data_IF_260161343083
#
_entry.id   IF_260161343083
#
_cell.length_a   1.000
_cell.length_b   1.000
_cell.length_c   1.000
_cell.angle_alpha   90.00
_cell.angle_beta   90.00
_cell.angle_gamma   90.00
#
_symmetry.space_group_name_H-M   'P 1'
#
loop_
_entity.id
_entity.type
_entity.pdbx_description
1 polymer ?
#
# COMPACT_ATOMS: atom_id res chain seq x y z
N UNK A 1 -1.01 -9.87 -41.75
CA UNK A 1 -1.78 -10.71 -40.86
C UNK A 1 -1.14 -9.97 -39.70
N UNK A 2 -1.74 -8.65 -39.23
CA UNK A 2 -1.51 -8.51 -37.76
C UNK A 2 -0.91 -9.33 -36.57
N UNK A 3 0.47 -9.70 -36.15
CA UNK A 3 0.73 -10.30 -34.96
C UNK A 3 -0.14 -10.65 -33.87
N UNK A 4 -0.85 -11.64 -33.41
CA UNK A 4 -1.86 -11.35 -32.07
C UNK A 4 -0.73 -11.00 -31.13
N UNK A 5 -1.56 -9.82 -30.64
CA UNK A 5 -1.05 -9.39 -29.08
C UNK A 5 -0.48 -10.28 -27.97
N UNK A 6 0.35 -10.58 -27.36
CA UNK A 6 0.51 -11.57 -26.49
C UNK A 6 -0.01 -11.48 -25.18
N UNK A 7 -0.72 -10.18 -24.94
CA UNK A 7 -1.25 -9.94 -23.85
C UNK A 7 -2.91 -9.48 -23.95
N UNK A 8 -3.91 -10.68 -23.34
CA UNK A 8 -5.08 -10.45 -23.67
C UNK A 8 -5.97 -9.08 -22.41
N UNK A 9 -5.64 -7.90 -23.23
CA UNK A 9 -6.30 -6.92 -22.20
C UNK A 9 -7.45 -5.87 -23.18
N UNK A 10 -8.56 -5.71 -22.58
CA UNK A 10 -9.52 -5.46 -23.77
C UNK A 10 -9.83 -4.06 -23.29
N UNK A 11 -9.72 -3.30 -24.88
CA UNK A 11 -10.10 -1.63 -24.56
C UNK A 11 -11.02 -1.10 -23.51
N UNK A 12 -11.94 -2.06 -23.34
CA UNK A 12 -13.12 -1.40 -22.03
C UNK A 12 -12.66 -1.49 -20.98
N UNK A 13 -11.52 -2.41 -20.59
CA UNK A 13 -10.94 -2.12 -19.22
C UNK A 13 -9.75 -0.79 -18.78
N UNK A 14 -9.61 -0.39 -20.51
CA UNK A 14 -8.74 0.84 -19.87
C UNK A 14 -9.68 2.24 -20.34
N UNK A 15 -10.62 1.92 -20.66
CA UNK A 15 -11.51 3.22 -20.79
C UNK A 15 -11.95 2.98 -19.23
N UNK A 16 -12.54 2.13 -18.61
CA UNK A 16 -12.93 1.97 -17.45
C UNK A 16 -12.26 2.65 -16.19
N UNK A 17 -10.90 2.00 -16.61
CA UNK A 17 -9.71 2.53 -15.79
C UNK A 17 -9.59 4.05 -15.44
N UNK A 18 -9.34 4.28 -16.78
CA UNK A 18 -9.42 6.02 -17.53
C UNK A 18 -10.47 7.18 -16.53
N UNK A 19 -11.57 6.51 -16.29
CA UNK A 19 -12.66 7.06 -15.56
C UNK A 19 -12.68 7.04 -14.49
N UNK A 20 -12.06 6.13 -13.71
CA UNK A 20 -11.56 5.94 -12.53
C UNK A 20 -10.47 7.02 -11.76
N UNK A 21 -9.24 7.14 -12.67
CA UNK A 21 -8.34 7.87 -12.85
C UNK A 21 -8.57 9.29 -13.17
N UNK A 22 -10.00 9.52 -13.75
CA UNK A 22 -10.91 11.34 -14.57
C UNK A 22 -10.95 11.64 -13.23
N UNK A 23 -12.07 10.78 -12.21
CA UNK A 23 -12.72 11.01 -10.91
C UNK A 23 -11.89 11.00 -10.13
N UNK A 24 -10.60 11.02 -10.06
CA UNK A 24 -9.58 11.23 -8.41
C UNK A 24 -9.01 12.24 -9.06
N UNK A 25 -9.06 12.86 -9.87
CA UNK A 25 -8.41 13.72 -10.18
C UNK A 25 -6.40 14.02 -9.90
N UNK A 26 -5.91 14.83 -9.99
CA UNK A 26 -4.75 14.77 -9.77
C UNK A 26 -3.49 15.70 -10.79
N UNK A 27 -2.42 15.86 -9.66
CA UNK A 27 -1.45 16.84 -10.85
C UNK A 27 -0.76 16.33 -11.87
N UNK A 28 -0.20 16.75 -12.82
CA UNK A 28 0.72 16.22 -13.52
C UNK A 28 2.12 15.14 -13.61
N UNK A 29 2.29 14.38 -13.94
CA UNK A 29 3.79 13.53 -13.68
C UNK A 29 4.97 14.58 -14.29
N UNK A 30 5.74 13.82 -14.67
CA UNK A 30 6.72 13.77 -15.18
C UNK A 30 6.65 15.27 -16.88
N UNK A 31 5.94 14.47 -17.01
CA UNK A 31 5.66 15.07 -18.52
C UNK A 31 4.96 16.52 -18.44
N UNK A 32 4.25 16.56 -17.67
CA UNK A 32 3.38 17.68 -17.20
C UNK A 32 2.09 18.09 -17.75
N UNK A 33 1.83 16.41 -18.67
CA UNK A 33 0.41 16.35 -18.91
C UNK A 33 -0.78 16.15 -18.23
N UNK A 34 -1.40 17.32 -17.84
CA UNK A 34 -2.64 17.06 -17.11
C UNK A 34 -4.02 16.38 -17.43
N UNK A 35 -4.87 15.88 -16.45
CA UNK A 35 -6.11 15.41 -17.15
C UNK A 35 -6.65 15.89 -18.44
N UNK A 36 -7.05 17.15 -18.21
CA UNK A 36 -7.63 18.36 -19.38
C UNK A 36 -7.06 17.68 -20.77
N UNK A 37 -5.37 17.98 -20.59
CA UNK A 37 -4.74 17.90 -21.60
C UNK A 37 -4.22 16.54 -22.41
N UNK A 38 -4.76 15.64 -21.49
CA UNK A 38 -4.94 14.13 -21.85
C UNK A 38 -6.15 14.02 -22.73
N UNK A 39 -7.29 14.53 -21.91
CA UNK A 39 -8.73 14.92 -22.56
C UNK A 39 -8.80 15.24 -24.35
N UNK A 40 -8.03 16.28 -24.29
CA UNK A 40 -8.26 16.82 -26.00
C UNK A 40 -7.64 15.74 -27.18
N UNK A 41 -7.03 14.77 -26.88
CA UNK A 41 -6.69 13.63 -27.67
C UNK A 41 -6.71 12.17 -26.95
N UNK A 42 -7.88 11.97 -26.06
CA UNK A 42 -8.15 10.99 -25.62
C UNK A 42 -8.43 9.70 -26.38
N UNK A 43 -8.84 9.53 -27.52
CA UNK A 43 -8.76 8.47 -28.23
C UNK A 43 -7.52 7.97 -28.10
N UNK A 44 -6.81 8.84 -28.52
CA UNK A 44 -5.46 8.32 -29.43
C UNK A 44 -4.59 7.98 -28.07
N UNK A 45 -4.91 8.65 -26.85
CA UNK A 45 -3.81 8.67 -25.84
C UNK A 45 -4.28 7.08 -25.12
N UNK A 46 -5.66 6.53 -24.98
CA UNK A 46 -6.14 5.52 -24.70
C UNK A 46 -5.43 4.34 -25.72
N UNK A 47 -5.54 4.22 -27.12
CA UNK A 47 -5.44 3.74 -28.09
C UNK A 47 -3.82 3.25 -28.17
N UNK A 48 -3.09 4.11 -27.91
CA UNK A 48 -1.71 4.36 -27.72
C UNK A 48 -1.45 3.42 -26.51
N UNK A 49 -1.56 3.47 -25.24
CA UNK A 49 -1.61 2.89 -23.76
C UNK A 49 -2.20 1.72 -24.52
N UNK A 50 -3.36 1.63 -24.71
CA UNK A 50 -3.99 0.04 -24.81
C UNK A 50 -2.70 -1.19 -25.51
N UNK A 51 -2.92 -0.08 -26.82
CA UNK A 51 -1.41 -0.97 -28.15
C UNK A 51 -0.42 -1.14 -26.90
N UNK A 52 0.29 -0.28 -26.16
CA UNK A 52 1.51 -0.83 -25.66
C UNK A 52 1.54 -1.54 -24.34
N UNK A 53 0.32 -1.99 -23.75
CA UNK A 53 0.11 -2.83 -22.30
C UNK A 53 0.06 -4.26 -23.71
N UNK A 54 -0.65 -4.25 -24.52
CA UNK A 54 -1.37 -5.20 -24.77
C UNK A 54 0.21 -6.16 -25.64
N UNK A 55 1.04 -5.70 -26.19
CA UNK A 55 1.76 -5.70 -26.71
C UNK A 55 2.94 -6.03 -25.93
N UNK A 56 2.83 -5.96 -24.43
CA UNK A 56 4.11 -5.90 -23.81
C UNK A 56 5.27 -4.96 -23.47
N UNK A 57 5.18 -3.85 -24.27
CA UNK A 57 6.21 -2.72 -24.62
C UNK A 57 6.09 -1.37 -23.77
N UNK A 58 4.84 -1.48 -23.11
CA UNK A 58 4.67 -0.41 -22.08
C UNK A 58 5.81 -0.28 -21.03
N UNK A 59 6.30 0.62 -20.81
CA UNK A 59 7.30 0.91 -19.77
C UNK A 59 6.89 2.10 -18.83
N UNK A 60 6.85 2.36 -17.92
CA UNK A 60 6.32 3.06 -16.89
C UNK A 60 7.17 4.44 -16.52
N UNK A 61 6.86 5.76 -17.39
CA UNK A 61 7.69 7.27 -16.99
C UNK A 61 8.41 7.16 -15.79
N UNK A 62 9.48 7.80 -15.54
CA UNK A 62 9.44 8.27 -14.25
C UNK A 62 8.67 8.55 -12.92
N UNK A 63 9.13 8.54 -11.88
CA UNK A 63 7.46 9.44 -10.71
C UNK A 63 7.78 10.49 -10.27
N UNK A 64 7.32 11.46 -11.01
CA UNK A 64 7.57 12.51 -10.38
C UNK A 64 7.60 12.74 -8.45
N UNK A 65 9.03 13.00 -7.97
CA UNK A 65 8.67 13.46 -7.00
C UNK A 65 8.60 14.81 -6.30
N UNK A 66 7.59 15.21 -5.43
CA UNK A 66 6.99 16.03 -4.85
C UNK A 66 7.02 16.10 -2.94
N UNK A 67 7.40 17.02 -2.57
CA UNK A 67 7.12 16.80 -0.97
C UNK A 67 6.44 18.04 -0.32
N UNK A 68 5.47 17.53 0.46
CA UNK A 68 4.66 17.89 1.00
C UNK A 68 4.51 18.04 2.67
N UNK A 69 4.29 19.20 3.15
CA UNK A 69 4.54 19.40 4.33
C UNK A 69 3.47 18.68 5.61
N UNK A 70 4.32 17.83 6.31
CA UNK A 70 2.87 17.83 7.20
C UNK A 70 3.23 18.34 8.03
N UNK A 71 2.11 18.34 9.10
CA UNK A 71 1.47 18.61 10.43
C UNK A 71 2.45 19.29 11.51
N UNK A 72 3.67 18.29 11.18
CA UNK A 72 4.60 18.59 12.45
C UNK A 72 6.11 19.10 11.61
N UNK A 73 5.84 19.75 10.60
CA UNK A 73 7.11 20.69 9.80
C UNK A 73 8.11 20.06 8.74
N UNK A 74 7.32 18.37 9.00
CA UNK A 74 8.29 17.35 8.26
C UNK A 74 8.51 17.57 7.18
N UNK A 75 8.94 17.08 5.80
CA UNK A 75 8.30 16.60 4.41
C UNK A 75 8.06 15.35 4.35
N UNK A 76 6.80 15.10 3.68
CA UNK A 76 6.90 13.48 3.36
C UNK A 76 6.63 13.64 1.73
N UNK A 77 7.64 12.95 1.17
CA UNK A 77 7.59 12.68 -0.18
C UNK A 77 6.56 11.97 -0.96
N UNK A 78 5.86 12.53 -2.35
CA UNK A 78 5.06 11.62 -2.48
C UNK A 78 5.64 11.70 -4.11
N UNK A 79 5.51 10.45 -4.96
CA UNK A 79 5.55 10.33 -6.12
C UNK A 79 3.95 10.00 -7.09
N UNK A 80 4.32 11.05 -7.89
CA UNK A 80 3.51 11.89 -9.09
C UNK A 80 3.39 10.63 -10.51
N UNK A 81 2.99 9.85 -10.51
CA UNK A 81 2.95 9.30 -12.17
C UNK A 81 2.30 9.89 -13.24
N UNK A 82 2.64 9.87 -14.44
CA UNK A 82 1.74 10.73 -15.12
C UNK A 82 0.40 10.19 -15.39
N UNK A 83 -0.36 10.65 -16.25
CA UNK A 83 -2.10 10.27 -16.20
C UNK A 83 -1.68 8.95 -17.21
N UNK A 84 -1.40 8.84 -17.80
CA UNK A 84 -1.04 7.69 -18.75
C UNK A 84 -0.55 6.02 -17.81
N UNK A 85 0.55 6.84 -16.78
CA UNK A 85 0.62 5.62 -15.75
C UNK A 85 -0.29 5.20 -14.96
N UNK A 86 -1.14 5.96 -14.72
CA UNK A 86 -2.34 6.20 -13.11
C UNK A 86 -3.07 4.62 -14.53
N UNK A 87 -3.26 5.43 -15.10
CA UNK A 87 -4.45 4.52 -16.21
C UNK A 87 -4.21 3.20 -15.92
N UNK A 88 -2.80 2.95 -16.71
CA UNK A 88 -2.26 1.47 -16.85
C UNK A 88 -2.19 0.97 -15.16
N UNK A 89 -1.66 1.56 -14.56
CA UNK A 89 -2.04 1.10 -12.93
C UNK A 89 -3.17 0.70 -12.42
N UNK A 90 -4.08 1.55 -13.20
CA UNK A 90 -5.53 1.13 -12.65
C UNK A 90 -6.06 -0.04 -13.09
N UNK A 91 -5.75 -0.17 -14.23
CA UNK A 91 -5.79 -1.50 -15.11
C UNK A 91 -5.54 -2.88 -14.54
N UNK A 92 -4.14 -2.78 -14.30
CA UNK A 92 -3.59 -4.23 -13.10
C UNK A 92 -4.33 -3.80 -11.84
N UNK A 93 -4.46 -2.91 -11.60
CA UNK A 93 -5.83 -2.60 -9.81
C UNK A 93 -6.58 -3.55 -10.14
N UNK A 94 -7.60 -3.14 -11.04
CA UNK A 94 -9.31 -3.71 -11.13
C UNK A 94 -8.92 -4.80 -11.54
N UNK A 95 -8.04 -5.75 -12.18
CA UNK A 95 -7.67 -7.13 -12.37
C UNK A 95 -7.26 -7.85 -11.09
N UNK A 96 -6.53 -7.26 -10.62
CA UNK A 96 -5.27 -7.81 -9.25
C UNK A 96 -6.66 -7.94 -7.90
N UNK A 97 -7.47 -6.59 -7.83
CA UNK A 97 -7.76 -6.45 -6.42
C UNK A 97 -8.80 -7.09 -6.21
N UNK A 98 -9.43 -7.49 -7.10
CA UNK A 98 -10.99 -8.75 -6.88
C UNK A 98 -10.51 -10.22 -6.48
N UNK A 99 -9.39 -10.44 -6.93
CA UNK A 99 -8.62 -11.65 -6.99
C UNK A 99 -7.98 -11.23 -5.42
N UNK A 100 -7.38 -10.17 -4.92
CA UNK A 100 -6.43 -10.44 -3.91
C UNK A 100 -7.57 -10.35 -2.55
N UNK A 101 -8.88 -9.10 -2.37
CA UNK A 101 -9.92 -9.05 -1.82
C UNK A 101 -10.22 -10.21 -0.98
N UNK A 102 -10.41 -11.31 -1.24
CA UNK A 102 -10.92 -12.61 -0.19
C UNK A 102 -10.07 -13.01 0.78
N UNK A 103 -8.98 -12.50 0.19
CA UNK A 103 -7.49 -13.45 1.13
C UNK A 103 -7.16 -12.28 1.91
N UNK A 104 -7.57 -10.93 2.28
CA UNK A 104 -6.89 -10.07 3.37
C UNK A 104 -8.16 -10.45 4.28
N UNK A 105 -7.03 -9.95 5.73
CA UNK A 105 -7.45 -10.13 6.82
C UNK A 105 -9.14 -9.72 7.29
N UNK A 106 -10.24 -9.86 7.83
CA UNK A 106 -11.04 -9.17 8.29
C UNK A 106 -10.67 -7.57 8.81
N UNK A 107 -10.02 -7.81 9.91
CA UNK A 107 -9.37 -6.59 10.60
C UNK A 107 -8.51 -5.77 10.01
N UNK A 108 -8.01 -6.18 8.37
CA UNK A 108 -7.41 -5.08 7.88
C UNK A 108 -8.27 -4.28 7.18
N UNK A 109 -8.11 -2.98 7.31
CA UNK A 109 -9.14 -1.64 6.79
C UNK A 109 -9.16 -0.92 5.90
N UNK A 110 -7.38 -0.40 6.24
CA UNK A 110 -7.18 0.59 5.36
C UNK A 110 -6.84 0.49 3.44
N UNK A 111 -7.64 1.23 2.74
CA UNK A 111 -7.00 1.07 1.40
C UNK A 111 -8.10 -0.07 0.71
N UNK A 112 -8.73 -0.74 1.00
CA UNK A 112 -9.80 -1.55 0.82
C UNK A 112 -11.30 -1.16 0.66
N UNK A 113 -11.64 -1.93 -0.79
CA UNK A 113 -13.27 -1.84 -0.83
C UNK A 113 -14.27 -2.02 0.11
N UNK A 114 -14.87 -1.45 0.60
CA UNK A 114 -16.44 -1.87 1.83
C UNK A 114 -15.74 -1.47 3.06
N UNK A 115 -14.39 -0.83 3.36
CA UNK A 115 -13.62 -0.59 4.69
C UNK A 115 -13.43 0.92 4.91
N UNK A 116 -13.57 1.49 6.24
CA UNK A 116 -13.19 2.48 6.40
C UNK A 116 -12.50 2.76 7.52
N UNK A 117 -11.89 3.87 8.24
CA UNK A 117 -11.05 4.34 9.02
C UNK A 117 -12.04 4.30 10.23
N UNK A 118 -13.22 4.65 9.82
CA UNK A 118 -14.54 4.83 11.32
C UNK A 118 -14.50 2.96 11.79
N UNK A 119 -14.48 2.42 10.83
CA UNK A 119 -14.69 0.83 11.11
C UNK A 119 -13.99 0.01 12.24
N UNK A 120 -12.72 0.74 11.47
CA UNK A 120 -11.39 0.21 12.39
C UNK A 120 -11.38 1.05 13.89
N UNK A 121 -11.19 2.02 14.05
CA UNK A 121 -11.91 3.15 14.97
C UNK A 121 -12.51 2.22 16.12
N UNK A 122 -13.90 1.84 15.34
CA UNK A 122 -14.83 1.67 16.12
C UNK A 122 -14.79 0.04 16.99
N UNK A 123 -13.98 -0.86 15.96
CA UNK A 123 -13.69 -2.01 16.68
C UNK A 123 -12.47 -1.56 17.12
N UNK A 124 -11.34 -1.04 17.08
CA UNK A 124 -10.33 -0.84 18.32
C UNK A 124 -10.69 -0.26 19.89
N UNK A 125 -11.70 0.57 19.51
CA UNK A 125 -12.85 1.16 21.31
C UNK A 125 -13.16 -0.23 21.59
N UNK A 126 -13.65 -1.06 21.22
CA UNK A 126 -14.86 -1.73 21.51
C UNK A 126 -13.52 -3.11 22.33
N UNK A 127 -12.60 -3.46 21.43
CA UNK A 127 -11.42 -3.95 21.83
C UNK A 127 -10.79 -3.77 23.27
N UNK A 128 -10.44 -2.12 22.64
CA UNK A 128 -9.63 -1.70 24.42
C UNK A 128 -10.66 -1.57 25.34
N UNK A 129 -12.21 -1.35 25.63
CA UNK A 129 -12.97 -2.23 26.93
C UNK A 129 -12.64 -3.67 27.15
N UNK A 130 -12.02 -4.42 26.87
CA UNK A 130 -12.19 -5.75 27.09
C UNK A 130 -10.20 -5.74 27.35
N UNK A 131 -9.55 -5.24 26.80
CA UNK A 131 -7.88 -5.35 26.81
C UNK A 131 -7.50 -3.76 27.44
N UNK A 132 -6.81 -4.54 28.33
CA UNK A 132 -5.94 -3.56 29.13
C UNK A 132 -4.59 -3.13 28.75
N UNK A 133 -4.11 -3.30 27.54
CA UNK A 133 -2.95 -3.27 27.11
C UNK A 133 -3.06 -3.09 25.47
N UNK A 134 -2.44 -2.17 24.85
CA UNK A 134 -2.73 -2.13 23.61
C UNK A 134 -1.02 -1.60 23.09
N UNK A 135 -0.48 -2.67 22.04
CA UNK A 135 0.91 -2.30 21.24
C UNK A 135 0.13 -1.43 20.21
N UNK A 136 0.46 -0.09 20.36
CA UNK A 136 0.37 0.99 19.23
C UNK A 136 1.70 0.98 17.87
N UNK A 137 1.58 0.32 16.66
CA UNK A 137 2.58 0.13 15.98
C UNK A 137 2.53 1.13 15.16
N UNK A 138 3.90 1.39 14.45
CA UNK A 138 4.02 2.42 13.32
C UNK A 138 5.56 1.71 12.62
N UNK A 139 5.11 1.75 11.36
CA UNK A 139 6.43 1.17 10.65
C UNK A 139 7.23 2.23 9.91
N UNK A 140 8.88 2.10 10.38
CA UNK A 140 9.13 3.26 9.98
C UNK A 140 9.49 3.31 8.18
N UNK A 141 9.20 4.10 7.61
CA UNK A 141 9.06 4.29 6.03
C UNK A 141 8.62 3.32 5.21
N UNK A 142 7.52 2.88 5.79
CA UNK A 142 6.85 1.47 5.62
C UNK A 142 7.28 1.53 3.82
N UNK A 143 6.23 2.47 2.81
CA UNK A 143 6.49 2.07 1.87
C UNK A 143 7.78 2.57 0.75
N UNK A 144 8.58 3.02 1.99
CA UNK A 144 10.13 3.20 1.15
C UNK A 144 10.68 2.16 1.03
N UNK A 145 10.21 1.03 2.12
CA UNK A 145 11.25 0.12 2.26
C UNK A 145 10.40 -1.14 2.13
N UNK A 146 9.49 -1.60 1.27
CA UNK A 146 8.74 -2.81 0.87
C UNK A 146 9.92 -3.44 0.04
N UNK A 147 10.37 -4.60 0.20
CA UNK A 147 11.45 -5.43 -0.63
C UNK A 147 10.77 -6.17 -2.02
N UNK A 148 11.15 -5.83 -2.99
CA UNK A 148 10.75 -6.33 -4.21
C UNK A 148 10.88 -7.53 -4.45
N UNK A 149 11.15 -8.11 -4.04
CA UNK A 149 11.22 -10.02 -4.10
C UNK A 149 10.40 -10.25 -3.36
N UNK A 150 10.56 -10.01 -1.92
CA UNK A 150 9.23 -10.51 -1.20
C UNK A 150 7.97 -10.49 -1.67
N UNK A 151 7.62 -9.12 -2.14
CA UNK A 151 6.40 -8.35 -2.72
C UNK A 151 6.25 -9.24 -3.92
N UNK A 152 7.20 -9.60 -4.65
CA UNK A 152 6.82 -10.10 -5.98
C UNK A 152 6.96 -11.62 -5.70
N UNK A 153 6.93 -12.18 -4.76
CA UNK A 153 6.62 -13.59 -4.26
C UNK A 153 5.04 -13.43 -4.01
N UNK A 154 4.90 -12.61 -3.10
CA UNK A 154 3.37 -12.86 -2.45
C UNK A 154 2.30 -12.36 -4.10
N UNK A 155 2.89 -11.27 -5.07
CA UNK A 155 2.39 -10.91 -6.41
C UNK A 155 1.88 -12.68 -6.94
N UNK A 156 3.28 -13.09 -7.36
CA UNK A 156 3.81 -14.25 -8.20
C UNK A 156 2.04 -15.48 -7.16
N UNK A 157 2.00 -15.61 -6.33
CA UNK A 157 1.42 -16.64 -5.34
C UNK A 157 -0.09 -16.46 -5.60
N UNK A 158 -0.64 -14.88 -5.89
CA UNK A 158 -1.91 -14.70 -6.17
C UNK A 158 -2.23 -14.74 -7.76
N UNK A 159 -1.80 -14.46 -8.62
CA UNK A 159 -1.97 -14.29 -10.70
C UNK A 159 -1.15 -14.67 -10.75
N UNK A 160 -1.40 -15.89 -11.83
CA UNK A 160 -0.32 -16.06 -12.98
C UNK A 160 -0.66 -15.52 -13.96
N UNK A 161 -1.63 -14.08 -14.36
CA UNK A 161 -1.66 -13.12 -14.85
C UNK A 161 0.05 -12.89 -15.12
N UNK A 162 0.41 -12.93 -16.39
CA UNK A 162 1.77 -12.80 -17.06
C UNK A 162 2.08 -11.31 -17.42
N UNK A 163 1.20 -10.14 -17.61
CA UNK A 163 1.37 -8.92 -17.73
C UNK A 163 0.93 -8.19 -16.57
N UNK A 164 0.04 -8.66 -15.87
CA UNK A 164 0.39 -8.18 -14.50
C UNK A 164 1.27 -7.98 -13.43
N UNK A 165 2.31 -9.37 -13.60
CA UNK A 165 3.64 -9.67 -12.97
C UNK A 165 4.20 -8.79 -13.57
N UNK A 166 4.14 -8.84 -14.77
CA UNK A 166 5.36 -7.78 -15.83
C UNK A 166 5.26 -6.45 -15.42
N UNK A 167 4.22 -6.04 -15.28
CA UNK A 167 3.73 -4.40 -15.03
C UNK A 167 3.94 -3.93 -13.61
N UNK A 168 3.40 -4.94 -12.79
CA UNK A 168 3.95 -4.75 -11.32
C UNK A 168 5.42 -4.86 -11.11
N UNK A 169 6.40 -5.22 -11.46
CA UNK A 169 7.76 -5.76 -11.79
C UNK A 169 8.50 -4.02 -12.16
N UNK A 170 7.91 -3.51 -13.14
CA UNK A 170 7.87 -2.27 -13.87
C UNK A 170 7.58 -1.06 -13.07
N UNK A 171 7.01 -1.37 -12.57
CA UNK A 171 6.58 0.17 -11.43
C UNK A 171 7.50 -0.07 -9.98
N UNK A 172 7.41 -1.32 -9.53
CA UNK A 172 8.38 -1.21 -8.55
C UNK A 172 10.01 -0.73 -8.93
N UNK A 173 10.31 -1.33 -9.96
CA UNK A 173 11.74 -0.35 -10.80
C UNK A 173 11.83 0.71 -11.54
N UNK A 174 10.58 1.55 -11.66
CA UNK A 174 10.35 2.66 -12.55
C UNK A 174 11.52 3.86 -11.61
N UNK A 175 12.16 4.40 -11.94
CA UNK A 175 13.03 5.37 -11.15
C UNK A 175 12.01 6.84 -11.01
N UNK A 176 12.37 7.60 -9.68
CA UNK A 176 12.25 8.84 -9.16
C UNK A 176 12.91 9.88 -9.71
N UNK A 177 11.77 11.04 -10.33
CA UNK A 177 12.78 12.07 -10.59
C UNK A 177 12.64 13.08 -9.01
N UNK A 178 13.35 13.59 -8.87
CA UNK A 178 14.07 14.50 -8.35
C UNK A 178 13.25 15.89 -8.76
N UNK A 179 13.38 16.76 -7.48
CA UNK A 179 12.86 18.26 -7.94
C UNK A 179 14.25 19.20 -9.27
N UNK A 180 15.39 18.70 -8.63
CA UNK A 180 16.12 19.12 -9.51
C UNK A 180 16.25 18.37 -11.07
N UNK A 181 15.46 17.17 -11.68
CA UNK A 181 15.37 16.73 -12.47
C UNK A 181 16.29 15.60 -12.61
N UNK A 182 17.80 15.55 -11.04
CA UNK A 182 18.07 13.67 -11.26
C UNK A 182 17.23 12.87 -11.40
N UNK A 183 17.26 11.52 -12.26
CA UNK A 183 16.91 10.59 -12.00
C UNK A 183 17.69 9.44 -11.08
N UNK A 184 16.65 9.44 -9.82
CA UNK A 184 17.13 7.82 -8.96
C UNK A 184 16.45 6.75 -8.96
N UNK A 185 17.29 5.55 -9.48
CA UNK A 185 16.78 4.37 -9.44
C UNK A 185 16.14 3.94 -8.32
N UNK A 186 15.29 2.45 -8.23
CA UNK A 186 14.51 2.05 -6.92
C UNK A 186 14.86 0.68 -6.93
N UNK A 187 15.38 0.56 -6.02
CA UNK A 187 15.67 -1.35 -5.56
C UNK A 187 15.23 -1.96 -4.48
N UNK A 188 14.07 -0.86 -4.07
CA UNK A 188 13.12 -1.42 -3.21
C UNK A 188 12.13 0.07 -2.89
N UNK A 189 10.85 -0.45 -2.06
CA UNK A 189 9.78 0.22 -2.32
C UNK A 189 8.84 0.67 -3.54
N UNK A 190 7.69 1.05 -3.14
CA UNK A 190 6.99 1.41 -3.37
C UNK A 190 6.41 3.03 -3.85
N UNK A 191 6.29 3.73 -4.87
CA UNK A 191 5.61 5.15 -4.84
C UNK A 191 4.45 5.67 -3.29
N UNK A 192 4.66 6.38 -2.68
CA UNK A 192 3.71 6.99 -2.14
C UNK A 192 3.13 8.20 -3.23
N UNK A 193 1.71 7.30 -3.80
CA UNK A 193 0.89 8.17 -5.06
C UNK A 193 0.85 7.60 -5.75
N UNK A 194 1.24 5.98 -6.01
CA UNK A 194 1.22 5.17 -7.43
C UNK A 194 -0.70 4.69 -6.96
N UNK A 195 -0.95 4.31 -7.99
CA UNK A 195 -2.59 4.17 -8.07
C UNK A 195 -2.38 2.52 -7.47
N UNK A 196 -1.78 1.39 -7.64
CA UNK A 196 -1.54 0.10 -7.51
C UNK A 196 -0.37 0.17 -6.34
N UNK A 197 0.09 1.54 -5.37
CA UNK A 197 1.06 1.06 -4.22
C UNK A 197 0.41 0.56 -3.16
N UNK A 198 -1.01 1.35 -2.75
CA UNK A 198 -1.86 0.76 -2.22
C UNK A 198 -2.29 -0.63 -1.36
N UNK A 199 -2.80 -1.36 -2.76
CA UNK A 199 -3.14 -2.64 -2.60
C UNK A 199 -1.55 -3.59 -2.92
N UNK A 200 -0.85 -3.03 -3.28
CA UNK A 200 0.64 -3.76 -3.46
C UNK A 200 1.20 -4.10 -1.55
N UNK A 201 1.15 -3.06 -1.36
CA UNK A 201 1.56 -2.81 0.28
C UNK A 201 0.87 -3.62 0.96
N UNK A 202 -1.05 -3.22 0.98
CA UNK A 202 -1.50 -4.32 1.34
C UNK A 202 -1.38 -6.23 1.70
N UNK A 203 -0.84 -6.31 0.07
CA UNK A 203 -0.57 -7.75 0.30
C UNK A 203 0.62 -7.70 0.52
N UNK A 204 1.54 -6.91 0.94
CA UNK A 204 2.90 -7.59 1.61
C UNK A 204 2.69 -7.24 2.79
N UNK A 205 2.10 -6.55 3.88
CA UNK A 205 1.16 -6.61 5.38
C UNK A 205 0.33 -7.87 5.42
N UNK A 206 -0.12 -8.31 4.69
CA UNK A 206 -0.82 -9.59 4.57
C UNK A 206 -0.30 -10.64 5.09
N UNK A 207 1.43 -11.00 4.21
CA UNK A 207 1.71 -11.83 4.27
C UNK A 207 2.82 -11.53 5.47
N UNK A 208 3.76 -10.11 5.33
CA UNK A 208 4.22 -9.98 6.85
C UNK A 208 4.09 -10.07 7.86
N UNK A 209 2.72 -9.89 8.53
CA UNK A 209 1.51 -9.24 9.55
C UNK A 209 0.43 -10.37 9.72
N UNK A 210 -0.35 -9.96 8.82
CA UNK A 210 -1.59 -10.52 9.29
C UNK A 210 -1.79 -12.25 8.97
N UNK A 211 -1.28 -12.54 8.28
CA UNK A 211 -1.29 -14.25 8.37
C UNK A 211 0.02 -15.21 9.43
N UNK A 212 0.66 -14.13 9.15
CA UNK A 212 1.71 -14.26 10.76
C UNK A 212 1.27 -14.41 12.12
N UNK A 213 0.46 -12.59 12.58
CA UNK A 213 -0.11 -13.14 13.71
C UNK A 213 -1.41 -13.99 13.71
N UNK A 214 -2.23 -14.09 12.70
CA UNK A 214 -3.32 -15.29 12.73
C UNK A 214 -2.34 -16.74 13.04
N UNK A 215 -1.30 -17.11 12.72
CA UNK A 215 -0.70 -18.51 13.06
C UNK A 215 -0.02 -18.25 14.07
N UNK A 216 0.88 -17.41 14.35
CA UNK A 216 1.66 -17.70 15.43
C UNK A 216 0.99 -17.01 17.09
N UNK A 217 0.73 -16.16 16.84
CA UNK A 217 -0.38 -15.14 18.16
C UNK A 217 -1.61 -15.37 17.74
N UNK A 218 -2.13 -15.81 17.72
CA UNK A 218 -4.02 -16.15 17.18
C UNK A 218 -4.83 -15.70 18.82
N UNK A 219 -4.03 -15.72 20.04
CA UNK A 219 -4.53 -15.02 20.99
C UNK A 219 -4.55 -13.66 20.87
N UNK A 220 -4.39 -12.62 20.22
CA UNK A 220 -4.16 -11.81 20.29
C UNK A 220 -4.49 -10.42 19.24
N UNK A 221 -5.88 -10.17 18.93
CA UNK A 221 -6.46 -9.36 18.49
C UNK A 221 -5.82 -8.20 18.05
N UNK A 222 -5.97 -8.10 16.50
CA UNK A 222 -5.13 -6.54 16.06
C UNK A 222 -6.26 -5.82 14.98
N UNK A 223 -5.77 -4.99 14.90
CA UNK A 223 -6.57 -3.88 13.86
C UNK A 223 -5.39 -3.07 13.01
N UNK A 224 -5.75 -3.14 11.96
CA UNK A 224 -4.55 -2.29 11.07
C UNK A 224 -4.96 -1.59 9.62
N UNK A 225 -4.72 -0.24 9.74
CA UNK A 225 -5.29 0.43 8.81
C UNK A 225 -3.91 0.89 7.99
N UNK A 226 -3.83 0.48 6.92
CA UNK A 226 -2.13 0.68 6.04
C UNK A 226 -1.20 -0.01 6.78
N UNK A 227 -0.44 1.10 7.46
CA UNK A 227 1.11 0.28 8.23
C UNK A 227 0.53 1.15 9.51
N UNK A 228 -0.43 1.43 9.91
CA UNK A 228 -0.80 1.72 11.35
C UNK A 228 -1.97 0.50 11.58
N UNK A 229 -1.03 0.02 12.84
CA UNK A 229 -1.10 -1.49 13.41
C UNK A 229 -1.46 -1.15 15.13
N UNK A 230 -2.94 -1.39 15.76
CA UNK A 230 -2.65 -1.66 17.30
C UNK A 230 -2.86 -3.52 17.62
N UNK A 231 -2.30 -3.61 18.54
CA UNK A 231 -2.62 -5.04 18.61
C UNK A 231 -3.35 -4.68 20.95
N UNK A 232 -4.23 -5.76 20.91
CA UNK A 232 -5.00 -5.93 22.08
C UNK A 232 -4.48 -7.14 23.13
N UNK A 233 -3.92 -6.72 24.24
CA UNK A 233 -2.88 -7.41 25.33
C UNK A 233 -3.81 -7.29 26.57
N UNK A 234 -3.91 -8.69 26.94
CA UNK A 234 -4.06 -8.96 28.66
C UNK A 234 -3.35 -8.47 29.64
N UNK A 235 -2.40 -8.66 29.23
CA UNK A 235 -1.37 -7.52 30.59
C UNK A 235 -0.20 -7.37 29.70
N UNK A 236 0.77 -6.11 30.31
CA UNK A 236 2.11 -5.48 30.08
C UNK A 236 2.99 -6.65 29.79
N UNK A 237 3.26 -7.87 30.63
CA UNK A 237 4.25 -8.66 29.82
C UNK A 237 4.05 -9.50 28.44
N UNK A 238 2.62 -9.85 28.36
CA UNK A 238 2.29 -10.58 27.31
C UNK A 238 2.14 -9.52 26.20
N UNK A 239 2.25 -8.08 26.42
CA UNK A 239 2.44 -6.86 25.42
C UNK A 239 3.93 -6.75 25.26
N UNK A 240 4.94 -6.91 26.45
CA UNK A 240 6.42 -7.15 26.14
C UNK A 240 6.89 -7.90 25.06
N UNK A 241 6.55 -9.55 25.10
CA UNK A 241 6.77 -10.41 24.13
C UNK A 241 6.03 -10.45 22.98
N UNK A 242 4.74 -9.96 22.65
CA UNK A 242 4.64 -9.91 21.30
C UNK A 242 4.92 -8.55 20.43
N UNK A 243 5.20 -7.61 21.24
CA UNK A 243 6.53 -6.46 20.75
C UNK A 243 7.57 -7.07 20.56
N UNK A 244 8.06 -7.76 21.39
CA UNK A 244 9.63 -9.15 20.56
C UNK A 244 9.08 -9.48 19.58
N UNK A 245 8.27 -10.13 19.69
CA UNK A 245 8.10 -11.13 18.47
C UNK A 245 7.68 -10.44 16.98
N UNK A 246 6.82 -9.21 17.18
CA UNK A 246 6.66 -8.72 15.77
C UNK A 246 7.90 -7.78 15.44
N UNK A 247 8.85 -7.05 16.17
CA UNK A 247 10.01 -6.58 15.92
C UNK A 247 10.82 -7.90 15.12
N UNK A 248 11.27 -9.10 15.65
CA UNK A 248 11.89 -10.07 14.79
C UNK A 248 11.36 -10.31 13.80
N UNK A 249 9.74 -10.47 13.21
CA UNK A 249 8.91 -10.88 12.23
C UNK A 249 9.22 -9.78 11.65
N UNK A 250 9.53 -8.26 11.47
CA UNK A 250 9.39 -7.11 10.59
C UNK A 250 10.90 -7.22 10.42
N UNK A 251 11.91 -7.48 11.01
CA UNK A 251 13.04 -7.45 10.60
C UNK A 251 13.48 -9.13 9.62
N UNK A 252 12.75 -10.06 9.38
CA UNK A 252 12.75 -10.93 8.66
C UNK A 252 12.00 -10.71 7.77
N UNK A 253 11.02 -9.82 7.48
CA UNK A 253 10.41 -9.18 6.38
C UNK A 253 11.32 -7.62 5.78
N UNK A 254 12.66 -7.66 6.33
CA UNK A 254 13.33 -6.58 5.82
C UNK A 254 12.42 -5.32 5.64
N UNK A 255 12.01 -5.01 7.09
CA UNK A 255 11.36 -3.88 7.84
C UNK A 255 11.48 -3.41 9.09
N UNK A 256 11.11 -2.10 9.34
CA UNK A 256 11.71 -2.01 10.72
C UNK A 256 10.87 -0.91 11.56
N UNK A 257 10.26 -1.92 12.81
CA UNK A 257 9.11 -0.97 13.24
C UNK A 257 9.84 0.36 14.15
N UNK A 258 9.23 1.92 14.16
CA UNK A 258 9.78 3.40 14.31
C UNK A 258 9.84 3.15 15.86
N UNK A 259 11.11 3.11 16.43
CA UNK A 259 11.52 3.07 17.75
C UNK A 259 10.85 4.56 18.40
N UNK A 260 10.52 5.37 18.22
CA UNK A 260 10.01 6.78 18.77
C UNK A 260 8.38 6.84 18.76
N UNK A 261 7.91 5.58 18.06
CA UNK A 261 6.49 5.89 17.74
C UNK A 261 5.54 4.46 17.95
N UNK A 262 6.31 3.35 17.76
CA UNK A 262 6.28 2.25 18.26
C UNK A 262 5.94 1.99 20.38
N UNK A 263 4.92 1.93 20.69
CA UNK A 263 4.74 1.91 22.32
C UNK A 263 3.66 1.09 22.41
N UNK A 264 3.57 0.04 24.06
CA UNK A 264 2.79 -0.30 24.74
C UNK A 264 2.21 0.87 25.39
N UNK A 265 0.72 0.61 25.40
CA UNK A 265 -0.18 1.73 26.30
C UNK A 265 -0.92 1.02 27.14
N UNK A 266 -1.32 1.39 28.49
CA UNK A 266 -2.61 1.07 29.31
C UNK A 266 -3.71 1.87 28.80
N UNK A 267 -4.42 1.20 28.46
CA UNK A 267 -6.04 1.62 28.14
C UNK A 267 -6.90 1.89 29.88
N UNK A 268 -6.32 3.06 30.31
CA UNK A 268 -7.26 3.07 31.49
C UNK A 268 -8.89 3.63 31.31
N UNK A 269 -9.57 2.97 32.08
CA UNK A 269 -10.96 3.51 32.48
C UNK A 269 -11.58 3.32 33.37
N UNK A 270 -12.54 3.71 33.71
CA UNK A 270 -12.96 4.38 35.18
C UNK A 270 -13.38 3.00 36.35
N UNK A 271 -13.46 1.97 35.56
CA UNK A 271 -13.23 0.54 36.28
C UNK A 271 -11.86 -0.17 36.55
N UNK A 272 -10.62 -0.11 35.68
CA UNK A 272 -9.52 0.17 36.29
C UNK A 272 -8.50 0.77 36.95
N UNK A 273 -8.36 0.34 38.37
CA UNK A 273 -7.20 0.97 38.95
C UNK A 273 -5.41 0.24 38.91
N UNK A 274 -5.42 1.58 38.98
CA UNK A 274 -3.94 1.28 39.00
C UNK A 274 -3.19 2.67 38.20
N UNK A 275 -1.54 2.64 38.58
CA UNK A 275 -0.87 3.80 37.77
C UNK A 275 0.35 3.06 36.83
N UNK A 276 0.04 3.20 35.79
CA UNK A 276 1.05 2.84 35.32
C UNK A 276 1.76 3.62 33.70
N UNK A 277 3.13 3.47 34.26
CA UNK A 277 4.01 4.58 33.17
C UNK A 277 3.65 5.18 31.79
N UNK A 278 3.00 4.05 31.46
CA UNK A 278 2.22 4.16 29.90
C UNK A 278 0.68 4.70 29.84
N UNK A 279 -0.27 5.08 30.96
CA UNK A 279 -1.48 5.38 30.96
C UNK A 279 -1.77 7.04 29.93
N UNK A 280 -3.21 6.61 29.41
CA UNK A 280 -3.86 7.59 27.81
C UNK A 280 -5.32 6.83 27.99
#
# INVERSE_FOLDING_TARGET
MGKAKPFSIAKKEVWQAYKRVRSNQGSAGVDGQTIDGFDEDLSNNLYKLWNRMSSGSYFPPPVRRVEIPKLDGRLRPLGIPTVSDRVAQMVVKQRLEPELEPYFHPNSYGYRPGKSAIDAVGITRRRCWRYGWVIDLDIKGFFDNIDHELLMLAVNKHTDCKWVQLYVQRWLTAPVQLPDGHLVERDKGTPQGGVISPLLANLFLHYAFDKWMQKEIPSVPFERYADDIICHCVSEEQAKLVLGAIRKRMAECKLELHPGKTRIVYCKDDRRRGSHSHEK
#
